data_IF_314116578216
#
_entry.id   IF_314116578216
#
_cell.length_a   1.000
_cell.length_b   1.000
_cell.length_c   1.000
_cell.angle_alpha   90.00
_cell.angle_beta   90.00
_cell.angle_gamma   90.00
#
_symmetry.space_group_name_H-M   'P 1'
#
loop_
_entity.id
_entity.type
_entity.pdbx_description
1 polymer ?
#
# COMPACT_ATOMS: atom_id res chain seq x y z
N UNK A 1 -4.53 -21.59 -1.79
CA UNK A 1 -4.86 -20.70 -0.76
C UNK A 1 -5.46 -19.38 -1.06
N UNK A 2 -6.41 -18.92 -0.05
CA UNK A 2 -7.85 -18.38 -0.86
C UNK A 2 -7.06 -16.68 -0.42
N UNK A 3 -7.42 -15.85 -1.25
CA UNK A 3 -6.95 -14.53 -0.98
C UNK A 3 -8.12 -13.96 0.19
N UNK A 4 -7.64 -13.61 0.99
CA UNK A 4 -7.89 -13.07 2.74
C UNK A 4 -8.41 -12.27 2.02
N UNK A 5 -9.72 -11.82 1.32
CA UNK A 5 -10.59 -10.49 1.32
C UNK A 5 -10.64 -9.94 2.35
N UNK A 6 -10.88 -8.26 1.67
CA UNK A 6 -10.83 -7.15 3.26
C UNK A 6 -11.72 -8.13 4.54
N UNK A 7 -11.20 -7.33 5.45
CA UNK A 7 -11.68 -7.91 6.96
C UNK A 7 -11.14 -6.41 7.53
N UNK A 8 -12.26 -6.91 8.46
CA UNK A 8 -12.52 -4.91 9.31
C UNK A 8 -11.72 -5.60 10.15
N UNK A 9 -10.59 -4.87 10.62
CA UNK A 9 -9.99 -5.33 12.08
C UNK A 9 -10.44 -4.16 13.19
N UNK A 10 -11.19 -4.31 13.99
CA UNK A 10 -11.23 -3.67 14.57
C UNK A 10 -10.50 -2.18 15.20
N UNK A 11 -10.77 -1.17 15.16
CA UNK A 11 -9.84 0.35 15.42
C UNK A 11 -8.87 0.14 14.51
N UNK A 12 -8.89 -0.56 13.61
CA UNK A 12 -7.76 -0.49 12.42
C UNK A 12 -8.83 -0.21 11.48
N UNK A 13 -9.27 -0.29 10.98
CA UNK A 13 -9.76 -0.68 9.81
C UNK A 13 -10.11 -1.49 8.56
N UNK A 14 -10.60 -1.34 7.31
CA UNK A 14 -10.47 -2.20 6.13
C UNK A 14 -8.83 -2.74 6.11
N UNK A 15 -8.89 -4.09 6.08
CA UNK A 15 -7.36 -4.41 5.68
C UNK A 15 -7.49 -5.23 4.13
N UNK A 16 -6.55 -5.17 3.54
CA UNK A 16 -6.27 -5.89 1.67
C UNK A 16 -4.87 -6.69 2.47
N UNK A 17 -5.36 -8.07 2.12
CA UNK A 17 -3.64 -8.91 2.77
C UNK A 17 -3.56 -10.07 1.95
N UNK A 18 -2.84 -10.12 1.78
CA UNK A 18 -1.91 -11.84 0.64
C UNK A 18 -0.91 -11.66 2.13
N UNK A 19 -0.35 -13.07 1.22
CA UNK A 19 0.75 -13.85 1.76
C UNK A 19 2.21 -12.92 1.93
N UNK A 20 1.76 -11.84 1.00
CA UNK A 20 3.13 -10.49 0.50
C UNK A 20 2.56 -9.73 1.10
N UNK A 21 1.94 -9.04 1.82
CA UNK A 21 1.31 -8.02 2.19
C UNK A 21 0.11 -7.94 2.76
N UNK A 22 0.21 -6.80 4.00
CA UNK A 22 -1.28 -6.57 4.86
C UNK A 22 -1.13 -4.92 4.53
N UNK A 23 -2.24 -4.23 3.83
CA UNK A 23 -2.74 -2.64 4.11
C UNK A 23 -3.72 -2.53 4.67
N UNK A 24 -3.75 -1.51 5.50
CA UNK A 24 -4.99 -1.01 5.40
C UNK A 24 -5.44 0.43 5.04
N UNK A 25 -6.41 0.20 4.62
CA UNK A 25 -7.18 1.31 3.61
C UNK A 25 -8.15 2.19 4.60
N UNK A 26 -8.41 3.28 4.61
CA UNK A 26 -9.15 4.25 5.12
C UNK A 26 -9.57 5.85 4.13
N UNK A 27 -10.37 6.04 4.57
CA UNK A 27 -10.77 7.70 3.76
C UNK A 27 -10.54 8.36 4.81
N UNK A 28 -9.29 9.31 4.47
CA UNK A 28 -8.73 10.31 5.04
C UNK A 28 -9.60 12.02 4.99
N UNK A 29 -10.15 12.54 5.54
CA UNK A 29 -11.15 13.61 5.70
C UNK A 29 -10.78 15.20 6.23
N UNK A 30 -9.31 14.60 6.90
CA UNK A 30 -8.76 15.82 7.20
C UNK A 30 -7.82 16.80 6.33
N UNK A 31 -8.09 16.65 5.01
CA UNK A 31 -7.32 17.51 4.41
C UNK A 31 -8.23 18.00 3.01
N UNK A 32 -7.86 19.06 2.36
CA UNK A 32 -8.65 19.96 1.09
C UNK A 32 -9.32 19.09 0.41
N UNK A 33 -9.39 17.88 0.23
CA UNK A 33 -10.36 16.99 -0.19
C UNK A 33 -10.00 15.93 0.35
N UNK A 34 -10.74 14.64 -0.03
CA UNK A 34 -10.80 13.53 0.35
C UNK A 34 -9.98 12.66 -0.24
N UNK A 35 -9.16 11.74 0.69
CA UNK A 35 -8.40 10.72 0.06
C UNK A 35 -7.89 9.61 0.67
N UNK A 36 -7.58 8.77 -0.04
CA UNK A 36 -7.18 7.34 0.66
C UNK A 36 -5.50 7.54 1.12
N UNK A 37 -6.10 6.88 2.16
CA UNK A 37 -4.47 6.95 3.16
C UNK A 37 -4.72 5.11 3.75
N UNK A 38 -3.37 5.16 3.08
CA UNK A 38 -2.69 3.69 2.85
C UNK A 38 -1.68 3.37 3.64
N UNK A 39 -1.50 2.24 4.73
CA UNK A 39 -0.49 2.05 5.83
C UNK A 39 -0.10 0.46 5.23
N UNK A 40 1.00 0.11 5.35
CA UNK A 40 1.65 -1.05 5.39
C UNK A 40 1.89 -1.63 6.74
N UNK A 41 1.32 -2.67 7.29
CA UNK A 41 0.98 -3.15 8.56
C UNK A 41 2.33 -3.54 9.16
N UNK A 42 3.70 -4.06 8.31
CA UNK A 42 4.80 -4.63 7.91
C UNK A 42 5.46 -3.48 8.41
N UNK A 43 5.36 -2.35 7.87
CA UNK A 43 6.51 -1.51 8.06
C UNK A 43 6.32 -0.31 8.93
N UNK A 44 4.75 -0.28 9.10
CA UNK A 44 4.12 0.67 9.80
C UNK A 44 4.57 2.57 8.68
N UNK A 45 4.73 2.66 7.33
CA UNK A 45 4.68 2.60 6.34
C UNK A 45 3.47 3.51 5.98
N UNK A 46 3.09 4.78 5.35
CA UNK A 46 1.76 5.30 5.17
C UNK A 46 2.05 6.45 4.14
N UNK A 47 0.67 6.19 3.22
CA UNK A 47 0.85 7.35 1.91
C UNK A 47 -0.43 7.31 1.46
N UNK A 48 -0.71 8.51 1.17
CA UNK A 48 -2.06 9.48 0.89
C UNK A 48 -2.28 9.36 -0.47
N UNK A 49 -3.35 9.21 -1.17
CA UNK A 49 -3.37 8.95 -2.47
C UNK A 49 -4.85 9.75 -2.97
N UNK A 50 -4.58 11.06 -3.41
CA UNK A 50 -5.65 11.59 -3.96
C UNK A 50 -6.38 11.15 -4.67
N UNK A 51 -7.59 11.92 -5.20
CA UNK A 51 -8.48 11.54 -6.60
C UNK A 51 -7.41 11.38 -7.65
N UNK A 52 -6.59 12.29 -8.09
CA UNK A 52 -5.89 12.08 -9.49
C UNK A 52 -5.25 11.13 -9.26
N UNK A 53 -3.81 11.29 -8.01
CA UNK A 53 -3.17 9.88 -8.19
C UNK A 53 -3.63 8.81 -8.43
N UNK A 54 -5.18 8.19 -7.65
CA UNK A 54 -5.82 7.19 -7.40
C UNK A 54 -6.29 6.69 -9.23
N UNK A 55 -6.89 7.80 -10.07
CA UNK A 55 -6.52 8.01 -11.39
C UNK A 55 -6.22 7.33 -12.32
N UNK A 56 -5.07 7.83 -11.87
CA UNK A 56 -3.33 8.22 -12.80
C UNK A 56 -3.08 6.29 -12.34
N UNK A 57 -3.39 5.65 -11.63
CA UNK A 57 -3.36 4.06 -11.42
C UNK A 57 -4.06 3.69 -11.98
N UNK A 58 -5.42 3.42 -11.70
CA UNK A 58 -6.39 3.12 -12.74
C UNK A 58 -5.94 3.08 -14.44
N UNK A 59 -5.58 4.43 -14.73
CA UNK A 59 -5.23 4.46 -16.09
C UNK A 59 -3.67 4.10 -16.76
N UNK A 60 -3.28 3.37 -15.41
CA UNK A 60 -1.47 3.13 -16.02
C UNK A 60 -1.69 1.80 -16.74
N UNK A 61 -1.04 1.70 -17.70
CA UNK A 61 -1.03 0.39 -19.26
C UNK A 61 -0.41 -0.95 -18.20
N UNK A 62 -1.24 -2.10 -18.98
CA UNK A 62 -0.86 -3.11 -18.45
C UNK A 62 0.53 -3.15 -18.33
N UNK A 63 1.16 -4.05 -17.13
CA UNK A 63 2.34 -4.70 -16.95
C UNK A 63 2.79 -3.54 -16.05
N UNK A 64 2.79 -2.25 -16.35
CA UNK A 64 3.16 -0.74 -15.34
C UNK A 64 3.51 -1.31 -14.25
N UNK A 65 1.97 -1.15 -13.45
CA UNK A 65 1.84 -2.20 -11.79
C UNK A 65 3.04 -3.32 -11.53
N UNK A 66 3.43 -4.24 -12.17
CA UNK A 66 4.24 -5.57 -12.08
C UNK A 66 5.65 -5.08 -12.16
N UNK A 67 6.20 -3.90 -13.02
CA UNK A 67 7.64 -3.56 -13.44
C UNK A 67 7.94 -3.18 -11.62
N UNK A 68 7.01 -2.49 -11.30
CA UNK A 68 6.98 -1.72 -9.63
C UNK A 68 6.74 -2.93 -8.61
N UNK A 69 6.39 -3.79 -9.12
CA UNK A 69 6.32 -5.13 -8.23
C UNK A 69 7.44 -5.93 -8.05
N UNK A 70 8.13 -5.64 -8.96
CA UNK A 70 9.81 -6.71 -9.85
C UNK A 70 10.78 -5.98 -7.93
N UNK A 71 11.37 -6.93 -6.74
CA UNK A 71 12.04 -6.76 -5.89
C UNK A 71 13.47 -6.14 -6.66
N UNK A 72 13.68 -6.00 -7.93
CA UNK A 72 15.17 -5.92 -8.30
C UNK A 72 15.34 -4.75 -9.13
N UNK A 73 14.08 -4.31 -9.37
CA UNK A 73 13.41 -2.66 -10.13
C UNK A 73 14.12 -1.78 -8.90
N UNK A 74 13.57 -1.47 -7.36
CA UNK A 74 14.04 -0.47 -6.14
C UNK A 74 13.79 -1.30 -4.72
N UNK A 75 12.97 -2.18 -4.75
CA UNK A 75 12.34 -2.55 -3.60
C UNK A 75 13.00 -2.68 -1.84
N UNK A 76 14.54 -3.57 -2.27
CA UNK A 76 14.89 -4.28 -1.41
C UNK A 76 15.97 -3.99 -1.00
N UNK A 77 16.82 -2.59 -0.78
CA UNK A 77 17.74 -2.03 -0.53
C UNK A 77 18.01 -1.53 1.04
N UNK A 78 17.80 -3.12 1.71
CA UNK A 78 18.00 -3.24 3.44
C UNK A 78 18.72 -3.77 3.40
N UNK A 79 20.50 -3.17 3.53
CA UNK A 79 21.66 -3.83 4.29
C UNK A 79 21.68 -3.48 5.24
N UNK A 80 21.91 -4.55 6.24
CA UNK A 80 21.95 -4.42 7.78
C UNK A 80 22.86 -3.40 8.02
N UNK A 81 22.50 -2.67 8.65
CA UNK A 81 23.28 -1.42 9.11
C UNK A 81 23.50 -1.83 10.97
N UNK A 82 24.55 -2.99 10.89
CA UNK A 82 24.90 -3.54 12.11
C UNK A 82 26.56 -2.74 11.73
N UNK A 83 26.99 -1.71 12.33
CA UNK A 83 28.01 -1.76 13.01
C UNK A 83 28.10 -0.02 13.30
N UNK A 84 28.48 0.31 14.13
CA UNK A 84 29.83 -0.59 15.69
C UNK A 84 28.64 -0.02 16.98
#
# INVERSE_FOLDING_TARGET
MGDRGPFDIPDIGPVVGSEFAEVTVDVDNEGNSPRLRLKDLRTGRVRYLDALELETLIWLPEGHLTQLLDPSADRWKEGPSGQR
#
